data_IF_277577382689
#
_entry.id   IF_277577382689
#
_cell.length_a   1.000
_cell.length_b   1.000
_cell.length_c   1.000
_cell.angle_alpha   90.00
_cell.angle_beta   90.00
_cell.angle_gamma   90.00
#
_symmetry.space_group_name_H-M   'P 1'
#
loop_
_entity.id
_entity.type
_entity.pdbx_description
1 polymer ?
#
# COMPACT_ATOMS: atom_id res chain seq x y z
N UNK A 1 73.92 50.48 15.38
CA UNK A 1 72.89 49.94 14.24
C UNK A 1 73.34 48.68 14.48
N UNK A 2 72.38 47.66 14.23
CA UNK A 2 72.49 46.07 14.33
C UNK A 2 71.22 45.67 13.87
N UNK A 3 71.51 45.25 12.79
CA UNK A 3 70.60 44.36 11.91
C UNK A 3 70.83 42.77 12.43
N UNK A 4 68.97 42.28 12.47
CA UNK A 4 68.89 40.83 12.77
C UNK A 4 68.40 40.66 11.87
N UNK A 5 68.46 39.73 10.83
CA UNK A 5 68.27 38.89 9.59
C UNK A 5 67.55 37.67 10.40
N UNK A 6 66.06 37.27 10.06
CA UNK A 6 65.34 36.22 10.21
C UNK A 6 64.94 35.50 9.19
N UNK A 7 65.08 34.06 9.51
CA UNK A 7 65.40 33.07 8.64
C UNK A 7 63.85 32.34 8.77
N UNK A 8 62.72 32.61 7.69
CA UNK A 8 61.98 32.03 7.57
C UNK A 8 61.93 30.71 6.97
N UNK A 9 61.55 29.66 7.60
CA UNK A 9 61.68 28.24 7.38
C UNK A 9 60.56 27.84 6.79
N UNK A 10 60.20 27.82 5.65
CA UNK A 10 58.92 27.51 5.04
C UNK A 10 58.36 25.91 5.58
N UNK A 11 57.70 25.48 5.94
CA UNK A 11 57.08 24.08 5.87
C UNK A 11 56.01 23.68 5.05
N UNK A 12 56.11 22.84 3.99
CA UNK A 12 55.46 22.30 3.10
C UNK A 12 54.70 21.24 3.69
N UNK A 13 53.54 21.85 4.62
CA UNK A 13 52.37 21.13 4.85
C UNK A 13 51.57 20.11 3.16
N UNK A 14 51.58 18.73 3.24
CA UNK A 14 51.31 17.84 2.20
C UNK A 14 49.58 17.90 2.92
N UNK A 15 48.56 18.41 2.02
CA UNK A 15 47.24 18.32 2.03
C UNK A 15 46.75 16.82 1.32
N UNK A 16 46.40 15.69 2.61
CA UNK A 16 46.10 15.12 1.64
C UNK A 16 44.46 15.14 2.17
N UNK A 17 43.97 15.22 0.59
CA UNK A 17 42.61 15.46 0.62
C UNK A 17 41.79 13.88 0.69
N UNK A 18 41.45 14.20 2.07
CA UNK A 18 40.11 12.88 2.09
C UNK A 18 39.05 12.92 1.42
N UNK A 19 38.67 12.31 0.52
CA UNK A 19 37.40 12.63 -0.46
C UNK A 19 36.08 12.61 0.87
N UNK A 20 35.08 12.68 1.08
CA UNK A 20 33.71 12.82 1.82
C UNK A 20 32.99 11.28 1.64
N UNK A 21 33.69 10.50 2.59
CA UNK A 21 32.64 9.21 1.65
C UNK A 21 31.01 9.39 1.74
N UNK A 22 30.36 9.73 0.81
CA UNK A 22 29.15 9.71 1.11
C UNK A 22 28.24 8.38 1.69
N UNK A 23 28.09 8.82 2.91
CA UNK A 23 27.08 7.92 4.33
C UNK A 23 25.80 7.73 3.58
N UNK A 24 25.49 6.25 3.04
CA UNK A 24 24.42 6.19 2.39
C UNK A 24 23.49 6.43 3.67
N UNK A 25 22.26 7.24 3.91
CA UNK A 25 20.79 7.37 4.53
C UNK A 25 20.63 5.88 4.50
N UNK A 26 19.93 5.71 5.71
CA UNK A 26 19.48 4.38 6.37
C UNK A 26 18.14 4.27 5.45
N UNK A 27 17.99 3.38 4.51
CA UNK A 27 16.79 3.02 3.85
C UNK A 27 15.67 2.66 5.34
N UNK A 28 14.67 3.71 5.18
CA UNK A 28 13.58 3.33 6.51
C UNK A 28 13.07 1.93 6.13
N UNK A 29 13.13 1.24 6.90
CA UNK A 29 12.32 -0.55 6.44
C UNK A 29 10.89 0.25 6.98
N UNK A 30 9.89 -0.12 5.46
CA UNK A 30 8.49 0.57 5.48
C UNK A 30 8.07 -0.97 6.93
N UNK A 31 7.49 -0.56 8.20
CA UNK A 31 6.92 -1.42 8.91
C UNK A 31 5.43 -1.76 8.21
N UNK A 32 5.60 -3.11 7.78
CA UNK A 32 4.43 -3.63 7.16
C UNK A 32 3.84 -3.76 8.50
N UNK A 33 2.00 -3.06 8.10
CA UNK A 33 1.07 -3.79 8.96
C UNK A 33 0.15 -4.14 8.57
N UNK A 34 -0.14 -5.23 8.67
CA UNK A 34 -1.64 -6.06 8.12
C UNK A 34 -3.06 -5.68 9.11
N UNK A 35 -3.97 -5.42 8.04
CA UNK A 35 -5.20 -5.39 8.94
C UNK A 35 -5.99 -6.78 7.81
N UNK A 36 -6.68 -7.23 9.33
CA UNK A 36 -7.65 -8.52 8.88
C UNK A 36 -8.82 -7.90 8.69
N UNK A 37 -9.48 -9.24 8.15
CA UNK A 37 -10.78 -8.85 7.95
C UNK A 37 -11.59 -9.98 7.67
N UNK A 38 -12.83 -10.66 8.30
CA UNK A 38 -13.37 -11.71 8.60
C UNK A 38 -15.01 -11.09 8.41
N UNK A 39 -15.55 -10.67 6.99
CA UNK A 39 -16.97 -10.42 7.09
C UNK A 39 -18.08 -11.66 7.86
N UNK A 40 -17.45 -12.45 8.44
CA UNK A 40 -18.42 -13.72 8.62
C UNK A 40 -18.19 -13.45 10.25
N UNK A 41 -17.25 -12.77 10.94
CA UNK A 41 -16.82 -12.81 12.49
C UNK A 41 -18.47 -11.47 12.93
N UNK A 42 -19.04 -12.52 14.13
CA UNK A 42 -20.02 -11.74 14.50
C UNK A 42 -19.67 -10.37 15.20
N UNK A 43 -18.53 -9.86 15.85
CA UNK A 43 -18.43 -8.69 16.44
C UNK A 43 -17.20 -8.14 15.47
N UNK A 44 -17.20 -6.90 15.77
CA UNK A 44 -16.38 -6.08 14.78
C UNK A 44 -15.28 -6.10 15.85
N UNK A 45 -13.88 -6.72 15.14
CA UNK A 45 -12.85 -7.12 15.81
C UNK A 45 -11.53 -5.31 15.86
N UNK A 46 -10.26 -5.59 16.32
CA UNK A 46 -9.13 -4.74 15.73
C UNK A 46 -7.92 -4.34 14.58
N UNK A 47 -9.09 -5.92 13.64
CA UNK A 47 -8.08 -5.96 12.76
C UNK A 47 -7.07 -6.82 13.12
N UNK A 48 -6.59 -7.76 13.69
CA UNK A 48 -5.68 -8.67 14.18
C UNK A 48 -5.96 -9.58 13.22
N UNK A 49 -5.34 -10.61 13.43
CA UNK A 49 -5.57 -11.91 12.83
C UNK A 49 -6.84 -12.80 14.12
N UNK A 50 -6.62 -12.75 15.12
CA UNK A 50 -7.18 -13.18 15.84
C UNK A 50 -8.50 -12.43 16.46
N UNK A 51 -8.24 -11.06 15.92
CA UNK A 51 -9.80 -10.20 16.34
C UNK A 51 -10.08 -9.24 15.20
N UNK A 52 -10.27 -9.80 13.98
CA UNK A 52 -10.51 -9.36 12.89
C UNK A 52 -11.70 -8.33 12.75
N UNK A 53 -11.36 -7.36 11.83
CA UNK A 53 -12.68 -6.32 11.70
C UNK A 53 -13.75 -7.14 10.87
N UNK A 54 -14.91 -6.81 10.96
CA UNK A 54 -16.22 -7.84 10.34
C UNK A 54 -17.16 -6.98 9.03
N UNK A 55 -16.25 -5.63 8.68
CA UNK A 55 -16.73 -5.06 7.53
C UNK A 55 -15.86 -3.90 6.95
N UNK A 56 -16.16 -4.34 5.36
CA UNK A 56 -15.39 -2.93 4.28
C UNK A 56 -15.34 -1.60 5.11
N UNK A 57 -16.50 -0.96 5.90
CA UNK A 57 -16.47 0.18 6.27
C UNK A 57 -15.54 1.03 7.31
N UNK A 58 -14.70 -0.43 8.10
CA UNK A 58 -13.66 -0.01 8.90
C UNK A 58 -12.44 0.04 7.88
N UNK A 59 -12.24 0.05 7.22
CA UNK A 59 -11.00 -0.11 6.17
C UNK A 59 -10.20 1.26 5.80
N UNK A 60 -10.91 2.27 6.21
CA UNK A 60 -10.40 3.79 6.13
C UNK A 60 -9.45 4.19 6.03
N UNK A 61 -8.64 3.98 7.03
CA UNK A 61 -7.24 3.93 6.80
C UNK A 61 -6.05 2.72 6.85
N UNK A 62 -6.65 1.85 6.44
CA UNK A 62 -6.02 0.45 6.33
C UNK A 62 -4.77 0.45 5.50
N UNK A 63 -4.91 1.35 3.71
CA UNK A 63 -4.55 1.10 2.80
C UNK A 63 -2.72 2.37 3.57
N UNK A 64 -1.55 2.02 2.43
CA UNK A 64 -0.38 2.85 2.41
C UNK A 64 0.79 2.06 2.18
N UNK A 65 1.38 3.05 2.35
CA UNK A 65 2.90 2.40 1.99
C UNK A 65 3.46 0.58 2.98
N UNK A 66 3.82 -0.34 2.26
CA UNK A 66 3.80 -1.29 2.79
C UNK A 66 2.45 -2.29 3.75
N UNK A 67 1.46 -1.28 3.88
CA UNK A 67 0.18 -2.17 4.73
C UNK A 67 -0.84 -3.01 3.42
N UNK A 68 -0.93 -4.09 4.49
CA UNK A 68 -1.52 -5.35 3.67
C UNK A 68 -3.19 -4.95 4.22
N UNK A 69 -4.32 -5.64 3.52
CA UNK A 69 -5.46 -5.58 3.84
C UNK A 69 -5.64 -6.97 3.51
N UNK A 70 -6.35 -7.68 4.28
CA UNK A 70 -6.15 -9.57 4.09
C UNK A 70 -7.30 -9.59 4.39
N UNK A 71 -8.75 -10.32 3.51
CA UNK A 71 -9.78 -10.59 3.83
C UNK A 71 -10.05 -12.15 4.04
N UNK A 72 -10.48 -13.07 4.97
CA UNK A 72 -10.37 -14.07 5.46
C UNK A 72 -11.44 -15.09 4.11
N UNK A 73 -10.82 -16.11 3.47
CA UNK A 73 -11.17 -17.12 2.71
C UNK A 73 -12.49 -17.57 3.25
N UNK A 74 -13.05 -18.20 2.46
CA UNK A 74 -14.21 -18.57 2.51
C UNK A 74 -15.43 -17.35 2.92
N UNK A 75 -15.07 -16.20 3.52
CA UNK A 75 -15.83 -15.32 3.60
C UNK A 75 -16.28 -14.26 2.64
N UNK A 76 -17.96 -13.75 2.48
CA UNK A 76 -18.26 -12.55 1.71
C UNK A 76 -18.52 -11.75 2.46
N UNK A 77 -17.71 -10.37 1.78
CA UNK A 77 -18.06 -9.36 2.60
C UNK A 77 -18.97 -8.64 1.26
N UNK A 78 -20.13 -7.66 1.57
CA UNK A 78 -21.06 -6.94 1.08
C UNK A 78 -20.54 -5.50 1.14
N UNK A 79 -20.71 -4.77 -0.16
CA UNK A 79 -20.10 -3.32 -0.20
C UNK A 79 -18.68 -3.46 -1.04
N UNK A 80 -18.34 -1.91 -0.63
CA UNK A 80 -17.36 -1.46 -2.08
C UNK A 80 -15.72 -1.28 -1.02
N UNK A 81 -14.52 -2.16 -1.77
CA UNK A 81 -13.56 -1.25 -0.73
C UNK A 81 -12.75 -0.29 -1.81
N UNK A 82 -12.45 0.36 -0.91
CA UNK A 82 -12.07 1.69 -1.41
C UNK A 82 -10.54 2.01 -1.29
N UNK A 83 -9.48 1.53 -2.34
CA UNK A 83 -8.05 1.91 -2.22
C UNK A 83 -7.91 3.24 -1.45
N UNK A 84 -8.05 4.37 -0.85
CA UNK A 84 -7.89 5.79 -0.53
C UNK A 84 -6.08 6.04 -0.07
N UNK A 85 -5.15 4.96 0.01
CA UNK A 85 -3.84 5.39 0.09
C UNK A 85 -2.87 4.75 -1.19
N UNK A 86 -2.09 5.65 -1.81
CA UNK A 86 -1.12 4.44 -2.76
C UNK A 86 -0.26 4.33 -1.72
N UNK A 87 0.62 2.99 -2.08
CA UNK A 87 1.89 2.54 -1.59
C UNK A 87 2.91 3.59 -2.46
N UNK A 88 4.53 2.89 -2.28
CA UNK A 88 5.59 3.61 -2.74
C UNK A 88 6.27 2.11 -3.61
N UNK A 89 7.25 2.77 -4.27
CA UNK A 89 8.28 1.75 -5.04
C UNK A 89 8.88 0.85 -3.69
N UNK A 90 8.62 -0.49 -4.33
CA UNK A 90 9.80 -1.73 -3.29
C UNK A 90 8.37 -1.24 -1.71
N UNK A 91 7.71 -0.83 -1.62
CA UNK A 91 6.74 -0.98 -0.15
C UNK A 91 4.75 -0.73 -1.21
N UNK A 92 4.49 -1.62 -1.78
CA UNK A 92 3.10 -1.97 -2.41
C UNK A 92 1.95 -1.84 -1.13
N UNK A 93 0.94 -1.22 -1.08
CA UNK A 93 -0.40 -1.45 -0.72
C UNK A 93 -0.43 -2.55 -1.13
N UNK A 94 -1.28 -3.70 -0.49
CA UNK A 94 -2.34 -4.83 -0.67
C UNK A 94 -3.29 -5.11 -0.38
N UNK A 95 -4.24 -5.55 -1.18
CA UNK A 95 -5.29 -6.17 -0.87
C UNK A 95 -5.05 -7.41 -1.38
N UNK A 96 -5.61 -8.41 -0.46
CA UNK A 96 -5.61 -9.93 -0.51
C UNK A 96 -6.17 -10.80 -0.04
N UNK A 97 -6.31 -12.01 0.40
CA UNK A 97 -6.60 -13.11 1.24
C UNK A 97 -5.66 -14.02 2.28
N UNK A 98 -6.44 -13.81 3.13
CA UNK A 98 -5.51 -14.98 4.36
C UNK A 98 -6.72 -16.60 4.96
N UNK A 99 -5.62 -17.30 5.21
CA UNK A 99 -6.35 -18.50 5.76
C UNK A 99 -7.03 -19.17 4.73
N UNK A 100 -7.19 -20.60 4.83
CA UNK A 100 -7.61 -22.11 4.12
C UNK A 100 -8.88 -21.74 3.40
N UNK A 101 -8.87 -22.19 2.23
CA UNK A 101 -10.38 -22.08 1.45
C UNK A 101 -10.72 -21.62 0.21
N UNK A 102 -11.97 -21.14 -0.07
CA UNK A 102 -12.19 -20.65 -1.16
C UNK A 102 -11.83 -19.14 -1.24
N UNK A 103 -11.42 -18.60 -2.59
CA UNK A 103 -11.29 -17.66 -2.20
C UNK A 103 -12.30 -16.43 -1.52
N UNK A 104 -11.77 -15.39 -0.66
CA UNK A 104 -13.12 -14.41 -0.52
C UNK A 104 -13.43 -13.58 -1.22
N UNK A 105 -14.81 -13.40 -1.59
CA UNK A 105 -15.93 -12.13 -1.82
C UNK A 105 -15.89 -11.30 -1.91
N UNK A 106 -16.10 -10.42 -2.35
CA UNK A 106 -16.22 -8.80 -2.58
C UNK A 106 -17.49 -8.73 -3.36
N UNK A 107 -18.63 -8.46 -2.86
CA UNK A 107 -20.37 -8.56 -3.09
C UNK A 107 -20.46 -6.77 -2.85
N UNK A 108 -20.29 -5.70 -4.23
CA UNK A 108 -20.66 -4.91 -4.03
C UNK A 108 -22.14 -4.54 -4.18
N UNK A 109 -23.01 -5.47 -4.21
CA UNK A 109 -24.60 -5.74 -4.32
C UNK A 109 -24.76 -4.12 -5.10
N UNK A 110 -24.28 -3.50 -6.11
CA UNK A 110 -24.35 -2.47 -6.63
C UNK A 110 -26.24 -2.27 -6.99
N UNK A 111 -26.74 -1.51 -7.44
CA UNK A 111 -27.56 -1.18 -8.01
C UNK A 111 -27.73 0.60 -8.63
N UNK A 112 -28.49 0.67 -9.59
CA UNK A 112 -28.52 1.85 -10.33
C UNK A 112 -29.24 3.28 -9.08
N UNK A 113 -29.12 2.81 -7.83
CA UNK A 113 -29.11 3.87 -6.59
C UNK A 113 -27.47 3.67 -6.41
N UNK A 114 -26.73 3.29 -6.07
CA UNK A 114 -25.30 3.23 -5.28
C UNK A 114 -24.49 3.00 -6.32
N UNK A 115 -24.65 3.16 -7.64
CA UNK A 115 -24.05 2.70 -8.56
C UNK A 115 -22.48 2.53 -8.51
N UNK A 116 -22.01 1.60 -8.12
CA UNK A 116 -20.35 1.48 -7.24
C UNK A 116 -19.84 0.17 -7.91
N UNK A 117 -18.70 0.01 -7.67
CA UNK A 117 -17.80 -0.81 -7.97
C UNK A 117 -17.34 -1.50 -6.48
N UNK A 118 -17.25 -2.69 -7.06
CA UNK A 118 -16.62 -3.40 -5.77
C UNK A 118 -15.42 -3.23 -5.21
N UNK A 119 -14.70 -2.97 -5.70
CA UNK A 119 -13.35 -2.09 -5.57
C UNK A 119 -13.21 -0.87 -6.43
N UNK A 120 -12.80 0.26 -5.94
CA UNK A 120 -12.33 1.87 -6.15
C UNK A 120 -11.52 2.17 -5.60
N UNK A 121 -10.82 2.70 -7.34
CA UNK A 121 -8.97 3.26 -7.06
C UNK A 121 -8.91 4.66 -7.49
N UNK A 122 -9.19 5.33 -7.12
CA UNK A 122 -8.74 6.87 -7.26
C UNK A 122 -7.54 7.58 -7.71
N UNK A 123 -6.70 7.46 -8.43
CA UNK A 123 -5.93 8.80 -8.48
C UNK A 123 -4.49 8.36 -7.50
N UNK A 124 -4.23 6.67 -7.11
CA UNK A 124 -3.37 5.91 -6.20
C UNK A 124 -2.62 4.77 -7.03
N UNK A 125 -1.47 4.83 -7.09
CA UNK A 125 -0.60 4.13 -7.53
C UNK A 125 0.12 3.23 -6.31
N UNK A 126 0.95 2.41 -6.89
CA UNK A 126 2.02 1.25 -5.70
C UNK A 126 0.64 0.10 -5.27
N UNK A 127 -0.24 -0.69 -5.75
CA UNK A 127 -1.01 -1.44 -4.95
C UNK A 127 -1.05 -2.69 -5.81
N UNK A 128 -1.38 -3.73 -4.94
CA UNK A 128 -1.43 -5.00 -5.29
C UNK A 128 -2.96 -5.65 -4.72
N UNK A 129 -3.93 -5.86 -5.66
CA UNK A 129 -5.47 -6.87 -5.58
C UNK A 129 -4.85 -8.44 -5.97
N UNK A 130 -4.96 -8.52 -5.33
CA UNK A 130 -5.07 -10.36 -5.87
C UNK A 130 -5.80 -11.19 -4.85
N UNK A 131 -5.77 -12.82 -5.14
CA UNK A 131 -6.26 -14.00 -4.39
C UNK A 131 -8.19 -13.80 -4.11
N UNK A 132 -8.61 -12.59 -4.92
CA UNK A 132 -9.82 -12.33 -4.37
C UNK A 132 -11.20 -13.07 -5.43
N UNK A 133 -12.40 -12.93 -5.29
CA UNK A 133 -13.40 -13.46 -6.08
C UNK A 133 -14.29 -11.88 -5.81
N UNK A 134 -14.67 -11.22 -6.90
CA UNK A 134 -15.29 -9.57 -7.00
C UNK A 134 -16.59 -9.75 -7.92
N UNK A 135 -18.01 -9.26 -7.54
CA UNK A 135 -18.78 -9.20 -8.10
C UNK A 135 -19.83 -8.22 -7.67
N UNK A 136 -21.06 -8.44 -8.83
CA UNK A 136 -22.45 -7.29 -8.64
C UNK A 136 -21.71 -6.00 -8.58
N UNK A 137 -20.76 -5.82 -9.39
CA UNK A 137 -20.14 -3.78 -9.63
C UNK A 137 -21.49 -3.65 -10.91
N UNK A 138 -21.74 -1.96 -10.04
CA UNK A 138 -22.83 -1.71 -11.20
C UNK A 138 -21.97 -1.57 -12.79
N UNK A 139 -21.25 -0.89 -12.70
CA UNK A 139 -20.42 -1.07 -14.47
C UNK A 139 -19.04 -1.55 -14.78
N UNK A 140 -18.61 -1.75 -13.40
CA UNK A 140 -17.19 -2.99 -13.34
C UNK A 140 -17.40 -2.75 -12.15
N UNK A 141 -16.58 -4.08 -11.84
CA UNK A 141 -16.04 -4.87 -10.61
C UNK A 141 -15.20 -4.14 -9.91
N UNK A 142 -14.20 -3.88 -10.66
CA UNK A 142 -12.86 -2.71 -10.21
C UNK A 142 -13.26 -1.65 -10.45
N UNK A 143 -13.16 -0.81 -10.42
CA UNK A 143 -12.10 0.69 -11.26
C UNK A 143 -11.32 0.95 -10.50
N UNK A 144 -10.15 1.67 -11.85
CA UNK A 144 -9.48 2.42 -11.25
C UNK A 144 -9.24 3.43 -12.72
N UNK A 145 -8.88 4.39 -11.46
CA UNK A 145 -9.14 5.97 -12.83
C UNK A 145 -8.36 6.99 -12.01
N UNK A 146 -7.49 7.87 -13.39
CA UNK A 146 -6.36 8.76 -12.98
C UNK A 146 -7.85 9.87 -13.50
N UNK A 147 -7.29 10.85 -12.43
CA UNK A 147 -7.93 12.53 -13.05
C UNK A 147 -6.91 13.52 -13.04
N UNK A 148 -7.46 14.65 -13.59
CA UNK A 148 -6.58 15.61 -13.42
C UNK A 148 -5.11 15.73 -14.00
N UNK A 149 -4.93 14.90 -14.97
CA UNK A 149 -3.93 14.67 -15.29
C UNK A 149 -2.76 13.76 -14.72
N UNK A 150 -3.19 13.08 -13.74
CA UNK A 150 -2.31 12.37 -12.72
C UNK A 150 -2.21 10.56 -13.58
N UNK A 151 -0.91 10.61 -12.98
CA UNK A 151 -0.75 9.04 -13.62
C UNK A 151 -0.54 7.90 -12.50
N UNK A 152 -1.14 6.70 -12.63
CA UNK A 152 -1.29 5.79 -12.05
C UNK A 152 -0.03 4.56 -12.30
N UNK A 153 0.96 4.44 -11.48
CA UNK A 153 1.60 3.46 -11.84
C UNK A 153 2.18 2.39 -10.52
N UNK A 154 2.71 1.55 -11.18
CA UNK A 154 3.27 0.32 -10.19
C UNK A 154 1.49 -0.63 -9.70
N UNK A 155 0.87 -0.90 -10.87
CA UNK A 155 -0.35 -1.65 -10.32
C UNK A 155 0.05 -3.12 -10.82
N UNK A 156 -0.47 -4.32 -9.73
CA UNK A 156 -0.39 -5.30 -10.23
C UNK A 156 -2.21 -5.87 -9.36
N UNK A 157 -2.69 -6.21 -10.40
CA UNK A 157 -4.02 -7.10 -10.52
C UNK A 157 -3.94 -8.98 -10.70
N UNK A 158 -3.90 -9.78 -10.10
CA UNK A 158 -3.87 -11.49 -10.54
C UNK A 158 -4.76 -12.79 -9.73
N UNK A 159 -4.94 -13.22 -9.80
CA UNK A 159 -5.62 -14.08 -9.38
C UNK A 159 -6.99 -13.71 -8.95
N UNK A 160 -8.03 -13.32 -9.54
CA UNK A 160 -8.78 -12.93 -10.02
C UNK A 160 -10.20 -13.62 -10.24
N UNK A 161 -10.89 -13.31 -9.64
CA UNK A 161 -11.99 -14.25 -10.27
C UNK A 161 -13.55 -13.31 -10.21
N UNK A 162 -13.72 -12.56 -11.17
CA UNK A 162 -14.56 -11.29 -11.87
C UNK A 162 -15.42 -11.97 -12.17
N UNK A 163 -17.53 -11.93 -11.47
CA UNK A 163 -18.27 -12.34 -11.49
C UNK A 163 -19.16 -10.95 -11.70
N UNK A 164 -19.88 -11.13 -13.25
CA UNK A 164 -20.63 -9.98 -13.63
C UNK A 164 -21.85 -10.47 -14.03
N UNK A 165 -23.09 -10.14 -13.21
CA UNK A 165 -24.55 -10.95 -13.60
C UNK A 165 -25.27 -10.03 -13.90
#
# INVERSE_FOLDING_TARGET
>A
MRFRTAVTLALFGALIGGAPGAVAAPTASATTTTTYVDCSAPTPGRGTETSPLNSLTQLKSAFGPGRKVLLRRGSTCVGTVVINASGRAGADTLLGAYGAGKAPVIDAKASVRNRRSAIEVDNKSHFVIQDLTVRNGYFNDISVEAHNGEHITGVTIQRLSLIHI
#
